data_IF_015262354682
#
_entry.id   IF_015262354682
#
_cell.length_a   1.000
_cell.length_b   1.000
_cell.length_c   1.000
_cell.angle_alpha   90.00
_cell.angle_beta   90.00
_cell.angle_gamma   90.00
#
_symmetry.space_group_name_H-M   'P 1'
#
loop_
_entity.id
_entity.type
_entity.pdbx_description
1 polymer ?
#
# COMPACT_ATOMS: atom_id res chain seq x y z
N UNK A 1 -27.66 20.67 15.58
CA UNK A 1 -26.98 20.03 17.41
C UNK A 1 -27.69 18.67 17.66
N UNK A 2 -26.75 17.87 17.78
CA UNK A 2 -27.05 16.98 18.55
C UNK A 2 -27.01 17.17 19.67
N UNK A 3 -27.60 16.76 20.80
CA UNK A 3 -27.69 16.21 21.76
C UNK A 3 -26.75 15.25 22.53
N UNK A 4 -25.57 15.12 22.89
CA UNK A 4 -25.05 13.77 23.20
C UNK A 4 -23.87 13.62 24.18
N UNK A 5 -23.84 12.57 24.94
CA UNK A 5 -22.88 12.97 26.24
C UNK A 5 -21.98 12.49 25.72
N UNK A 6 -20.56 12.74 25.12
CA UNK A 6 -19.75 12.52 24.43
C UNK A 6 -18.41 11.95 25.82
N UNK A 7 -19.08 11.95 27.26
CA UNK A 7 -18.44 11.81 28.35
C UNK A 7 -18.41 10.31 28.49
N UNK A 8 -19.44 9.56 27.96
CA UNK A 8 -19.51 8.01 27.57
C UNK A 8 -18.80 7.65 26.63
N UNK A 9 -18.10 8.13 25.87
CA UNK A 9 -17.39 7.32 24.71
C UNK A 9 -15.40 7.30 25.30
N UNK A 10 -15.77 5.72 24.63
CA UNK A 10 -14.09 5.14 24.72
C UNK A 10 -12.99 6.22 24.35
N UNK A 11 -12.00 7.21 25.40
CA UNK A 11 -10.86 8.23 24.82
C UNK A 11 -10.18 7.12 24.11
N UNK A 12 -9.76 5.73 23.80
CA UNK A 12 -8.66 5.03 23.10
C UNK A 12 -9.94 4.58 21.77
N UNK A 13 -10.99 5.35 21.56
CA UNK A 13 -11.82 4.96 20.20
C UNK A 13 -11.95 6.15 19.21
N UNK A 14 -12.42 5.78 18.23
CA UNK A 14 -12.43 6.94 17.01
C UNK A 14 -13.74 6.32 17.01
N UNK A 15 -14.45 7.65 16.81
CA UNK A 15 -16.13 7.57 16.99
C UNK A 15 -16.27 8.69 16.00
N UNK A 16 -17.65 8.06 15.32
CA UNK A 16 -18.07 9.23 13.83
C UNK A 16 -19.74 9.24 13.44
N UNK A 17 -19.95 9.93 13.54
CA UNK A 17 -21.76 10.41 12.92
C UNK A 17 -22.04 10.15 11.95
N UNK A 18 -22.89 9.11 11.57
CA UNK A 18 -23.21 8.71 9.92
C UNK A 18 -24.51 9.66 9.80
N UNK A 19 -24.66 10.29 8.86
CA UNK A 19 -25.88 10.94 8.83
C UNK A 19 -26.04 10.15 7.25
N UNK A 20 -27.17 10.31 7.17
CA UNK A 20 -28.35 9.52 5.94
C UNK A 20 -29.14 10.11 5.41
N UNK A 21 -29.26 10.47 4.25
CA UNK A 21 -30.49 11.05 3.24
C UNK A 21 -30.98 9.73 2.84
N UNK A 22 -32.59 10.04 3.37
CA UNK A 22 -32.93 8.28 2.79
C UNK A 22 -34.79 9.23 1.59
N UNK A 23 -34.66 8.23 0.64
CA UNK A 23 -35.46 7.98 0.01
C UNK A 23 -36.91 8.07 0.95
N UNK A 24 -37.61 9.08 1.00
CA UNK A 24 -38.89 9.28 1.82
C UNK A 24 -39.90 8.83 1.42
N UNK A 25 -40.13 7.99 -0.28
CA UNK A 25 -41.08 7.27 -0.83
C UNK A 25 -40.61 6.45 -1.72
N UNK A 26 -41.49 5.89 -2.03
CA UNK A 26 -41.44 4.79 -3.30
C UNK A 26 -41.47 5.69 -4.75
N UNK A 27 -40.12 5.52 -5.29
CA UNK A 27 -40.05 6.51 -6.86
C UNK A 27 -39.74 5.36 -7.69
N UNK A 28 -39.39 5.24 -9.42
CA UNK A 28 -39.79 4.02 -10.14
C UNK A 28 -37.99 3.90 -10.26
N UNK A 29 -37.51 4.28 -9.75
CA UNK A 29 -35.60 4.33 -9.31
C UNK A 29 -35.32 4.06 -8.56
N UNK A 30 -35.94 4.51 -7.15
CA UNK A 30 -35.20 3.83 -5.99
C UNK A 30 -36.70 3.37 -4.98
N UNK A 31 -36.74 2.49 -4.23
CA UNK A 31 -37.69 2.24 -2.97
C UNK A 31 -37.16 3.50 -1.62
N UNK A 32 -38.58 3.53 -1.20
CA UNK A 32 -38.34 4.08 0.00
C UNK A 32 -37.30 3.35 1.19
N UNK A 33 -36.52 4.16 1.88
CA UNK A 33 -35.46 3.99 2.57
C UNK A 33 -34.07 3.83 1.63
N UNK A 34 -34.26 3.38 0.40
CA UNK A 34 -32.93 4.17 -0.42
C UNK A 34 -32.05 4.94 0.23
N UNK A 35 -30.43 4.71 0.60
CA UNK A 35 -29.72 5.62 0.40
C UNK A 35 -29.00 6.53 -0.38
N UNK A 36 -30.03 8.38 -0.43
CA UNK A 36 -29.60 8.85 -1.48
C UNK A 36 -28.02 9.47 -1.46
N UNK A 37 -27.74 10.01 -0.05
CA UNK A 37 -26.73 10.73 -0.05
C UNK A 37 -26.15 10.10 1.42
N UNK A 38 -24.71 9.72 1.96
CA UNK A 38 -24.40 9.14 3.15
C UNK A 38 -23.04 10.52 3.28
N UNK A 39 -22.63 10.87 4.63
CA UNK A 39 -21.55 11.92 5.13
C UNK A 39 -21.31 10.99 6.22
N UNK A 40 -20.28 10.86 6.47
CA UNK A 40 -19.57 10.76 8.13
C UNK A 40 -18.90 11.50 8.89
N UNK A 41 -19.22 11.87 9.48
CA UNK A 41 -18.58 13.26 10.54
C UNK A 41 -17.69 12.89 11.64
N UNK A 42 -16.43 13.09 11.53
CA UNK A 42 -15.79 13.08 12.90
C UNK A 42 -16.43 13.59 14.53
N UNK A 43 -16.67 12.91 15.01
CA UNK A 43 -16.94 13.32 16.52
C UNK A 43 -15.82 14.24 17.13
N UNK A 44 -15.78 15.37 17.58
CA UNK A 44 -14.98 16.34 18.09
C UNK A 44 -15.10 15.81 19.84
N UNK A 45 -12.98 15.30 20.14
CA UNK A 45 -13.19 15.49 21.46
C UNK A 45 -12.85 13.50 21.55
N UNK A 46 -12.96 12.88 20.72
CA UNK A 46 -12.45 11.57 20.46
C UNK A 46 -11.19 11.47 19.78
N UNK A 47 -10.30 12.32 20.26
CA UNK A 47 -8.77 12.32 19.97
C UNK A 47 -8.10 10.55 20.49
N UNK A 48 -8.44 9.65 19.65
CA UNK A 48 -7.56 8.42 19.76
C UNK A 48 -6.21 8.96 19.82
N UNK A 49 -5.53 8.94 21.20
CA UNK A 49 -4.23 8.94 21.65
C UNK A 49 -3.42 7.88 21.07
N UNK A 50 -3.06 8.36 19.69
CA UNK A 50 -2.53 7.28 18.83
C UNK A 50 -1.46 6.62 19.70
N UNK A 51 -1.45 5.52 19.84
CA UNK A 51 -0.55 3.88 20.39
C UNK A 51 0.72 4.61 20.36
N UNK A 52 1.46 5.68 21.07
CA UNK A 52 2.70 6.68 21.15
C UNK A 52 3.57 5.26 20.35
N UNK A 53 4.27 5.28 19.34
CA UNK A 53 5.34 4.76 18.60
C UNK A 53 6.41 4.23 20.07
N UNK A 54 6.08 4.92 21.13
CA UNK A 54 7.38 4.42 22.01
C UNK A 54 6.61 3.18 22.88
N UNK A 55 5.87 2.84 22.75
CA UNK A 55 5.11 1.70 23.58
C UNK A 55 5.84 0.55 22.36
N UNK A 56 5.81 0.48 21.05
CA UNK A 56 6.95 -0.28 20.18
C UNK A 56 7.85 -0.52 20.91
N UNK A 57 8.50 0.89 20.86
CA UNK A 57 9.77 0.89 21.02
C UNK A 57 10.59 0.06 22.56
N UNK A 58 9.27 -0.26 23.37
CA UNK A 58 9.76 -0.59 24.39
C UNK A 58 9.30 -2.15 24.65
N UNK A 59 9.26 -2.81 23.57
CA UNK A 59 8.75 -4.22 23.39
C UNK A 59 9.84 -4.72 23.47
N UNK A 60 9.74 -5.35 24.49
CA UNK A 60 10.89 -6.37 25.05
C UNK A 60 10.96 -7.24 23.91
N UNK A 61 11.01 -7.75 23.00
CA UNK A 61 11.42 -8.80 21.82
C UNK A 61 12.14 -9.43 21.88
N UNK A 62 13.07 -10.70 21.37
CA UNK A 62 14.04 -10.80 20.78
C UNK A 62 13.44 -10.99 19.55
N UNK A 63 14.35 -10.02 18.65
CA UNK A 63 14.85 -10.42 17.30
C UNK A 63 16.18 -10.84 16.71
N UNK A 64 16.18 -11.91 16.23
CA UNK A 64 16.94 -12.52 15.72
C UNK A 64 16.99 -12.70 14.27
N UNK A 65 18.49 -13.02 13.64
CA UNK A 65 18.12 -13.03 11.97
C UNK A 65 19.06 -13.57 11.18
N UNK A 66 18.96 -14.46 10.62
CA UNK A 66 19.83 -15.51 9.30
C UNK A 66 19.85 -14.69 7.81
N UNK A 67 21.34 -14.66 7.46
CA UNK A 67 21.13 -14.31 6.14
C UNK A 67 21.72 -14.72 5.22
N UNK A 68 21.36 -15.46 4.01
CA UNK A 68 22.13 -15.69 3.04
C UNK A 68 22.32 -15.19 1.98
N UNK A 69 22.70 -15.77 0.90
CA UNK A 69 22.68 -14.97 -0.67
C UNK A 69 21.44 -14.30 -1.33
N UNK A 70 20.66 -15.15 -0.76
CA UNK A 70 19.69 -14.65 -1.77
C UNK A 70 18.46 -14.05 -0.35
N UNK A 71 18.60 -14.23 0.70
CA UNK A 71 17.52 -14.01 1.68
C UNK A 71 17.99 -13.45 2.57
N UNK A 72 17.30 -12.65 3.45
CA UNK A 72 17.00 -12.30 5.42
C UNK A 72 15.84 -13.17 6.01
N UNK A 73 16.34 -13.59 6.60
CA UNK A 73 14.97 -13.96 7.76
C UNK A 73 15.27 -13.52 8.91
N UNK A 74 14.16 -13.46 9.24
CA UNK A 74 13.63 -12.67 10.60
C UNK A 74 12.86 -13.37 11.49
N UNK A 75 13.62 -13.49 12.73
CA UNK A 75 12.40 -14.22 13.64
C UNK A 75 11.99 -13.30 14.74
N UNK A 76 11.03 -13.24 15.02
CA UNK A 76 10.43 -12.71 16.29
C UNK A 76 10.11 -13.13 17.69
N UNK A 77 9.03 -12.93 18.50
CA UNK A 77 8.81 -14.20 19.60
C UNK A 77 7.43 -14.77 18.91
N UNK A 78 6.95 -13.78 18.48
CA UNK A 78 5.55 -14.26 17.56
C UNK A 78 5.21 -14.40 16.30
N UNK A 79 6.27 -13.67 15.64
CA UNK A 79 6.60 -13.51 13.85
C UNK A 79 7.63 -13.94 13.46
N UNK A 80 7.28 -14.25 11.92
CA UNK A 80 8.62 -14.63 10.96
C UNK A 80 8.47 -14.10 9.65
N UNK A 81 9.43 -13.57 9.11
CA UNK A 81 9.50 -12.83 7.80
C UNK A 81 11.10 -12.86 7.56
N UNK A 82 10.34 -13.18 6.28
CA UNK A 82 11.45 -13.57 5.00
C UNK A 82 11.72 -12.32 3.52
N UNK A 83 12.95 -11.60 3.73
CA UNK A 83 13.38 -10.57 2.56
C UNK A 83 13.92 -10.86 1.70
N UNK A 84 13.90 -10.88 0.57
CA UNK A 84 14.49 -11.34 -0.89
C UNK A 84 15.55 -10.49 -0.93
N UNK A 85 16.46 -10.37 -1.24
CA UNK A 85 18.23 -9.85 -1.71
C UNK A 85 18.12 -9.82 -3.30
N UNK A 86 16.99 -10.52 -3.81
CA UNK A 86 16.97 -10.24 -4.98
C UNK A 86 16.47 -9.70 -5.94
N UNK A 87 14.95 -9.27 -5.56
CA UNK A 87 14.12 -8.25 -5.74
C UNK A 87 13.46 -7.06 -4.62
N UNK A 88 14.27 -7.48 -3.62
CA UNK A 88 13.90 -6.84 -2.66
C UNK A 88 12.41 -6.52 -1.56
N UNK A 89 11.61 -7.23 -1.91
CA UNK A 89 10.19 -7.70 -1.41
C UNK A 89 10.67 -7.83 -0.46
N UNK A 90 9.94 -7.76 0.66
CA UNK A 90 9.28 -8.66 1.39
C UNK A 90 8.62 -9.90 1.32
N UNK A 91 9.16 -10.72 1.29
CA UNK A 91 8.74 -12.14 0.53
C UNK A 91 7.67 -12.90 1.13
N UNK A 92 7.82 -13.02 2.52
CA UNK A 92 6.82 -14.08 3.65
C UNK A 92 6.65 -13.13 4.37
N UNK A 93 5.23 -13.06 5.51
CA UNK A 93 5.28 -12.70 7.13
C UNK A 93 4.59 -14.21 7.32
N UNK A 94 4.24 -13.90 8.65
CA UNK A 94 3.75 -15.15 9.43
C UNK A 94 3.36 -14.33 10.76
N UNK A 95 2.39 -14.26 11.32
CA UNK A 95 2.52 -13.36 12.55
C UNK A 95 0.93 -14.02 13.58
N UNK A 96 1.57 -14.24 15.00
CA UNK A 96 0.50 -15.62 15.56
C UNK A 96 0.25 -16.26 15.05
N UNK A 97 1.24 -17.38 14.70
CA UNK A 97 0.82 -18.49 13.94
C UNK A 97 -0.14 -18.77 12.43
N UNK A 98 -0.11 -17.42 12.20
CA UNK A 98 -1.09 -17.18 10.64
C UNK A 98 -0.38 -16.46 9.78
N UNK A 99 -0.14 -17.19 8.52
CA UNK A 99 0.48 -16.63 7.59
C UNK A 99 -0.49 -15.73 7.06
N UNK A 100 -0.07 -14.61 7.27
CA UNK A 100 0.16 -12.60 6.55
C UNK A 100 -0.17 -12.98 4.77
N UNK A 101 1.27 -13.95 4.57
CA UNK A 101 1.26 -13.87 2.98
C UNK A 101 1.96 -14.55 2.89
N UNK A 102 2.09 -15.34 1.83
CA UNK A 102 2.62 -16.82 1.65
C UNK A 102 4.31 -16.04 0.57
N UNK A 103 5.00 -16.81 0.53
CA UNK A 103 6.37 -16.63 -0.64
C UNK A 103 5.82 -15.98 -1.77
N UNK A 104 6.29 -14.74 -2.57
CA UNK A 104 6.55 -14.20 -3.33
C UNK A 104 5.12 -13.21 -3.58
N UNK A 105 3.89 -12.96 -2.67
CA UNK A 105 2.87 -12.37 -2.32
C UNK A 105 3.27 -11.07 -1.34
N UNK A 106 4.66 -11.04 -0.86
CA UNK A 106 4.35 -9.94 -0.07
C UNK A 106 4.32 -8.24 -1.27
N UNK A 107 4.16 -7.67 -0.28
CA UNK A 107 4.36 -5.56 -0.98
C UNK A 107 5.79 -5.71 -1.67
N UNK A 108 4.68 -5.54 -3.17
CA UNK A 108 5.82 -4.43 -4.19
C UNK A 108 5.59 -3.44 -4.99
N UNK A 109 6.51 -2.75 -5.02
CA UNK A 109 6.18 -1.07 -5.94
C UNK A 109 5.32 -1.43 -7.09
N UNK A 110 4.81 -1.05 -7.46
CA UNK A 110 3.27 -0.93 -8.65
C UNK A 110 3.32 0.12 -9.27
N UNK A 111 3.20 0.17 -10.69
CA UNK A 111 2.89 1.57 -11.21
C UNK A 111 2.26 1.66 -12.01
N UNK A 112 1.38 0.57 -12.03
CA UNK A 112 -0.06 0.35 -13.39
C UNK A 112 -1.17 -0.11 -12.26
N UNK A 113 -2.23 0.78 -12.92
CA UNK A 113 -3.73 0.31 -12.49
C UNK A 113 -4.42 0.36 -13.95
N UNK A 114 -5.76 -0.30 -13.59
CA UNK A 114 -6.95 -0.25 -14.74
C UNK A 114 -7.03 1.03 -15.26
N UNK A 115 -6.72 1.35 -16.91
CA UNK A 115 -7.31 2.90 -17.16
C UNK A 115 -8.63 2.93 -17.65
N UNK A 116 -9.11 4.36 -16.92
CA UNK A 116 -10.29 4.78 -16.63
C UNK A 116 -10.87 5.42 -18.42
N UNK A 117 -11.74 5.62 -19.10
CA UNK A 117 -12.17 6.07 -20.11
C UNK A 117 -11.39 7.70 -20.52
N UNK A 118 -11.00 8.27 -19.49
CA UNK A 118 -10.29 9.96 -19.46
C UNK A 118 -9.03 8.53 -19.83
N UNK A 119 -7.95 8.31 -19.20
CA UNK A 119 -7.09 7.69 -19.88
C UNK A 119 -7.30 7.54 -21.56
N UNK A 120 -7.92 6.25 -21.42
CA UNK A 120 -8.28 5.97 -22.83
C UNK A 120 -8.41 7.29 -23.82
N UNK A 121 -8.57 8.41 -23.18
CA UNK A 121 -9.24 9.47 -24.05
C UNK A 121 -7.77 10.16 -25.06
N UNK A 122 -6.76 10.44 -23.79
CA UNK A 122 -5.59 10.63 -23.89
C UNK A 122 -4.24 10.17 -24.45
N UNK A 123 -4.80 8.59 -24.57
CA UNK A 123 -3.67 7.38 -24.74
C UNK A 123 -2.90 6.95 -24.07
N UNK A 124 -3.03 6.96 -22.80
CA UNK A 124 -1.85 7.02 -21.99
C UNK A 124 -1.86 5.53 -21.71
N UNK A 125 -3.12 4.75 -22.19
CA UNK A 125 -2.89 3.18 -21.48
C UNK A 125 -2.19 2.31 -22.67
N UNK A 126 -1.83 2.81 -23.84
CA UNK A 126 -1.02 2.21 -25.03
C UNK A 126 0.85 3.16 -24.34
N UNK A 127 0.81 3.93 -23.69
CA UNK A 127 2.37 3.99 -23.23
C UNK A 127 2.72 3.44 -21.83
N UNK A 128 1.60 3.08 -21.08
CA UNK A 128 1.75 2.11 -20.21
C UNK A 128 2.30 0.82 -20.71
N UNK A 129 1.30 0.00 -21.67
CA UNK A 129 1.62 -0.79 -21.74
C UNK A 129 3.14 -1.09 -22.92
N UNK A 130 2.70 -0.25 -23.39
CA UNK A 130 4.23 -0.55 -24.33
C UNK A 130 5.75 0.03 -23.18
N UNK A 131 5.92 1.14 -22.39
CA UNK A 131 6.55 0.63 -21.21
C UNK A 131 6.64 -0.73 -20.24
N UNK A 132 5.72 -1.13 -19.96
CA UNK A 132 5.63 -2.69 -19.68
C UNK A 132 5.25 -1.91 -17.95
N UNK A 133 4.58 -0.88 -17.76
CA UNK A 133 4.11 -0.62 -16.31
C UNK A 133 3.21 -1.66 -15.64
N UNK A 134 2.38 -2.40 -16.14
CA UNK A 134 1.79 -3.47 -15.37
C UNK A 134 2.44 -4.18 -15.26
N UNK A 135 3.91 -4.92 -15.73
CA UNK A 135 4.79 -5.51 -14.96
C UNK A 135 5.89 -5.19 -14.83
N UNK A 136 6.08 -4.89 -13.44
CA UNK A 136 7.49 -4.43 -13.47
C UNK A 136 8.70 -5.49 -12.92
N UNK A 137 9.18 -5.65 -13.48
CA UNK A 137 10.86 -6.39 -13.00
C UNK A 137 11.55 -5.54 -11.69
N UNK A 138 11.79 -6.37 -10.61
CA UNK A 138 12.71 -5.29 -9.66
C UNK A 138 14.05 -6.36 -9.52
N UNK A 139 14.52 -5.67 -9.42
CA UNK A 139 16.50 -5.85 -8.83
C UNK A 139 17.38 -5.60 -7.81
N UNK A 140 17.51 -5.89 -6.41
CA UNK A 140 18.12 -5.48 -5.87
C UNK A 140 19.91 -4.95 -6.84
N UNK A 141 20.00 -3.22 -6.33
CA UNK A 141 21.27 -2.60 -6.64
C UNK A 141 22.06 -2.67 -5.41
N UNK A 142 23.62 -2.77 -5.82
CA UNK A 142 24.36 -2.55 -4.72
C UNK A 142 24.37 -3.70 -3.38
N UNK A 143 24.96 -3.17 -2.39
CA UNK A 143 24.95 -4.45 -1.38
C UNK A 143 23.66 -3.83 -0.32
N UNK A 144 23.24 -4.73 -0.02
CA UNK A 144 22.14 -4.54 1.01
C UNK A 144 22.95 -4.60 2.48
N UNK A 145 22.09 -3.81 3.33
CA UNK A 145 22.61 -3.77 4.68
C UNK A 145 21.41 -4.25 5.52
N UNK A 146 22.24 -5.01 6.99
CA UNK A 146 21.36 -5.15 8.00
C UNK A 146 22.20 -4.83 9.22
N UNK A 147 21.28 -4.15 10.23
CA UNK A 147 21.53 -3.25 11.47
C UNK A 147 20.70 -3.66 12.64
N UNK A 148 21.31 -3.99 13.61
CA UNK A 148 20.43 -3.96 14.88
C UNK A 148 20.53 -2.70 15.00
N UNK A 149 19.78 -2.33 15.42
CA UNK A 149 19.69 -0.35 16.14
C UNK A 149 19.34 -0.80 17.56
N UNK A 150 19.97 0.48 18.54
CA UNK A 150 20.33 0.61 20.00
C UNK A 150 18.83 0.38 20.79
N UNK A 151 17.51 0.30 19.99
CA UNK A 151 16.36 0.13 20.36
C UNK A 151 15.90 -1.22 20.35
N UNK A 152 17.04 -2.23 19.62
CA UNK A 152 16.56 -3.74 19.94
C UNK A 152 15.70 -3.99 18.73
N UNK A 153 15.39 -3.28 17.62
CA UNK A 153 14.94 -2.64 16.38
C UNK A 153 15.91 -3.50 15.25
N UNK A 154 15.39 -4.09 14.11
CA UNK A 154 16.23 -4.53 13.11
C UNK A 154 16.07 -3.87 11.63
N UNK A 155 16.96 -2.88 11.20
CA UNK A 155 16.82 -1.96 10.07
C UNK A 155 17.44 -3.47 9.00
N UNK A 156 16.68 -2.98 7.51
CA UNK A 156 17.29 -4.12 6.86
C UNK A 156 16.89 -2.64 5.30
N UNK A 157 18.15 -2.15 4.79
CA UNK A 157 17.62 -1.37 4.04
C UNK A 157 18.85 -2.09 2.77
N UNK A 158 17.95 -1.66 1.60
CA UNK A 158 18.33 -1.88 0.23
C UNK A 158 17.82 -1.35 -0.56
N UNK A 159 18.44 -0.98 -2.10
CA UNK A 159 18.60 -0.39 -3.27
C UNK A 159 17.68 -1.18 -4.08
N UNK A 160 16.53 -0.91 -4.62
CA UNK A 160 15.89 -1.88 -5.61
C UNK A 160 15.66 -0.57 -7.01
N UNK A 161 16.15 -1.50 -8.20
CA UNK A 161 15.86 -0.88 -9.17
C UNK A 161 14.36 -1.90 -9.69
N UNK A 162 13.62 -0.86 -10.54
CA UNK A 162 12.39 -1.05 -10.83
C UNK A 162 12.26 -0.70 -12.11
N UNK A 163 12.02 -1.85 -13.22
CA UNK A 163 11.77 -1.75 -14.93
C UNK A 163 10.51 -2.75 -15.73
N UNK A 164 10.23 -1.47 -16.01
CA UNK A 164 8.85 -2.44 -16.62
C UNK A 164 9.31 -3.03 -18.05
N UNK A 165 8.60 -4.04 -17.96
CA UNK A 165 9.13 -5.42 -19.08
C UNK A 165 8.01 -4.66 -20.71
N UNK A 166 9.17 -4.33 -21.65
CA UNK A 166 8.38 -3.95 -22.77
C UNK A 166 7.23 -4.98 -23.28
N UNK A 167 6.52 -4.29 -23.73
CA UNK A 167 5.01 -5.05 -23.73
C UNK A 167 4.74 -4.50 -25.15
N UNK A 168 4.16 -5.30 -26.36
CA UNK A 168 3.99 -4.91 -27.29
C UNK A 168 2.01 -5.20 -27.30
N UNK A 169 1.47 -4.79 -26.39
CA UNK A 169 -0.02 -5.14 -26.62
C UNK A 169 -0.93 -3.85 -26.57
N UNK A 170 -1.21 -3.56 -27.73
CA UNK A 170 -2.05 -2.42 -28.16
C UNK A 170 -4.18 -3.37 -27.65
N UNK A 171 -4.01 -2.56 -26.30
CA UNK A 171 -5.29 -2.94 -25.94
C UNK A 171 -6.39 -2.23 -25.81
N UNK A 172 -6.34 -1.00 -26.31
CA UNK A 172 -7.24 -0.10 -26.77
C UNK A 172 -7.09 -0.07 -28.39
N UNK A 173 -8.07 0.04 -29.02
CA UNK A 173 -7.97 0.80 -29.88
C UNK A 173 -7.41 1.74 -30.93
N UNK A 174 -6.91 1.96 -32.37
CA UNK A 174 -5.72 2.84 -33.10
C UNK A 174 -6.15 3.81 -33.17
N UNK A 175 -5.78 4.89 -32.26
CA UNK A 175 -6.18 5.80 -32.23
C UNK A 175 -4.27 6.19 -32.54
N UNK A 176 -4.26 6.91 -33.68
CA UNK A 176 -2.40 6.86 -34.00
C UNK A 176 -2.81 8.42 -33.50
N UNK A 177 -2.06 8.17 -32.15
CA UNK A 177 -1.54 9.53 -32.27
C UNK A 177 0.33 9.63 -31.96
N UNK A 178 0.37 10.41 -32.53
CA UNK A 178 2.28 10.69 -32.88
C UNK A 178 2.70 10.39 -31.87
N UNK A 179 4.06 9.28 -31.87
CA UNK A 179 4.65 8.62 -30.88
C UNK A 179 5.44 9.69 -30.59
N UNK A 180 5.84 10.83 -30.83
CA UNK A 180 7.12 11.55 -29.97
C UNK A 180 6.66 12.64 -29.17
N UNK A 181 4.73 12.37 -28.96
CA UNK A 181 4.23 13.24 -27.56
C UNK A 181 4.23 12.47 -26.10
N UNK A 182 5.33 11.57 -26.70
CA UNK A 182 5.54 10.24 -25.31
C UNK A 182 6.13 10.98 -24.38
N UNK A 183 5.18 11.36 -22.98
CA UNK A 183 6.28 11.99 -22.05
C UNK A 183 7.67 10.59 -21.49
N UNK A 184 8.88 11.11 -21.09
CA UNK A 184 9.71 10.31 -21.00
C UNK A 184 9.44 10.51 -19.73
N UNK A 185 8.94 9.05 -18.92
CA UNK A 185 9.22 8.33 -17.69
C UNK A 185 10.49 8.29 -17.22
N UNK A 186 11.31 9.05 -16.99
CA UNK A 186 12.77 8.92 -16.41
C UNK A 186 12.32 8.35 -14.76
N UNK A 187 12.23 7.09 -14.30
CA UNK A 187 12.45 7.42 -13.23
C UNK A 187 14.27 7.46 -12.57
N UNK A 188 13.69 8.73 -11.89
CA UNK A 188 14.79 8.62 -11.19
C UNK A 188 14.82 8.10 -10.43
N UNK A 189 16.07 7.58 -10.06
CA UNK A 189 16.83 6.92 -8.26
C UNK A 189 15.48 7.61 -7.33
N UNK A 190 14.36 6.71 -6.72
CA UNK A 190 13.98 7.20 -5.81
C UNK A 190 14.58 6.44 -4.52
N UNK A 191 15.68 7.78 -3.86
CA UNK A 191 16.13 7.10 -2.38
C UNK A 191 14.73 7.03 -1.96
N UNK A 192 14.33 5.87 -1.46
CA UNK A 192 13.37 5.53 -0.37
C UNK A 192 14.02 6.12 0.97
N UNK A 193 13.96 7.13 1.59
CA UNK A 193 14.65 8.52 2.00
C UNK A 193 13.56 7.34 3.65
N UNK A 194 14.47 7.18 4.81
CA UNK A 194 14.33 6.94 6.20
C UNK A 194 12.68 6.73 7.00
#
# INVERSE_FOLDING_TARGET
TLDYDYSKLDPHSEYFVKVQFLQGKDMPWAKKGYVQMEEQLRVKGADVKAVAVKDVANAKGNITYTQDAKTVTVNGDNFNATFSLTDGALNSLSYGGNTVFAEGNGPKLDAFRAPTDNDAGIGYPNAWFKFGLYDLGHRVVGKPTVMKLKDGSLQISMTVESQGKEGSRQVYGNRDRDPQSAYRFGVDKQKLGK
#
